data_IF_823140416792
#
_entry.id   IF_823140416792
#
_cell.length_a   1.000
_cell.length_b   1.000
_cell.length_c   1.000
_cell.angle_alpha   90.00
_cell.angle_beta   90.00
_cell.angle_gamma   90.00
#
_symmetry.space_group_name_H-M   'P 1'
#
loop_
_entity.id
_entity.type
_entity.pdbx_description
1 polymer ?
#
# COMPACT_ATOMS: atom_id res chain seq x y z
N UNK A 1 -15.63 27.42 -4.80
CA UNK A 1 -14.40 27.51 -4.24
C UNK A 1 -13.73 27.36 -3.00
N UNK A 2 -13.85 26.03 -2.57
CA UNK A 2 -13.38 25.42 -1.19
C UNK A 2 -12.02 25.72 -1.04
N UNK A 3 -11.86 26.09 -0.02
CA UNK A 3 -10.54 26.95 0.37
C UNK A 3 -9.80 25.52 0.65
N UNK A 4 -8.28 25.69 0.25
CA UNK A 4 -7.26 24.51 0.10
C UNK A 4 -6.36 24.95 1.80
N UNK A 5 -6.94 25.20 2.51
CA UNK A 5 -6.23 25.83 3.65
C UNK A 5 -6.63 24.98 4.83
N UNK A 6 -7.47 23.67 4.94
CA UNK A 6 -6.71 22.86 5.88
C UNK A 6 -5.76 21.84 5.78
N UNK A 7 -4.88 21.80 5.06
CA UNK A 7 -3.67 20.87 4.54
C UNK A 7 -2.84 21.47 5.38
N UNK A 8 -2.70 22.67 5.50
CA UNK A 8 -1.66 23.00 7.08
C UNK A 8 -1.68 23.10 8.63
N UNK A 9 -2.39 22.30 9.10
CA UNK A 9 -2.38 22.34 10.32
C UNK A 9 -2.15 20.82 11.12
N UNK A 10 -1.49 20.04 10.12
CA UNK A 10 -0.97 18.78 11.18
C UNK A 10 0.90 18.75 11.21
N UNK A 11 1.54 19.16 11.32
CA UNK A 11 2.99 19.85 11.16
C UNK A 11 3.46 20.01 13.20
N UNK A 12 3.15 19.29 13.65
CA UNK A 12 3.79 18.99 15.28
C UNK A 12 3.92 18.27 15.96
N UNK A 13 5.51 17.77 16.21
CA UNK A 13 5.67 16.70 17.23
C UNK A 13 4.79 15.48 17.25
N UNK A 14 5.56 14.11 16.60
CA UNK A 14 5.68 12.83 17.00
C UNK A 14 6.94 12.58 17.15
N UNK A 15 7.99 13.18 18.11
CA UNK A 15 9.15 13.16 18.22
C UNK A 15 9.10 11.85 19.32
N UNK A 16 8.52 10.81 20.03
CA UNK A 16 8.90 9.89 20.89
C UNK A 16 9.50 9.00 20.48
N UNK A 17 10.78 8.38 21.14
CA UNK A 17 11.47 7.43 20.76
C UNK A 17 10.61 6.13 21.16
N UNK A 18 9.76 5.76 20.56
CA UNK A 18 8.73 4.47 21.48
C UNK A 18 9.76 3.40 21.24
N UNK A 19 9.67 2.42 22.47
CA UNK A 19 10.18 1.25 22.94
C UNK A 19 10.50 0.28 21.42
N UNK A 20 11.04 -0.49 20.31
CA UNK A 20 10.89 -1.03 19.14
C UNK A 20 9.70 -1.67 19.32
N UNK A 21 8.28 -1.30 19.32
CA UNK A 21 6.86 -2.06 19.22
C UNK A 21 7.01 -3.28 18.16
N UNK A 22 6.16 -4.55 18.80
CA UNK A 22 5.83 -5.22 17.80
C UNK A 22 6.18 -5.09 16.26
N UNK A 23 6.82 -4.59 15.21
CA UNK A 23 7.08 -4.30 14.18
C UNK A 23 5.92 -5.74 13.82
N UNK A 24 4.69 -5.12 12.83
CA UNK A 24 4.01 -6.17 11.66
C UNK A 24 4.80 -6.64 10.36
N UNK A 25 5.17 -7.85 10.40
CA UNK A 25 5.63 -8.06 8.91
C UNK A 25 4.89 -7.90 7.73
N UNK A 26 5.21 -6.92 6.80
CA UNK A 26 4.16 -7.14 5.66
C UNK A 26 4.11 -8.69 4.74
N UNK A 27 3.11 -8.92 4.98
CA UNK A 27 2.98 -10.29 4.09
C UNK A 27 3.51 -10.00 2.61
N UNK A 28 4.34 -11.23 1.84
CA UNK A 28 5.05 -11.25 0.61
C UNK A 28 3.68 -12.05 -0.10
N UNK A 29 3.60 -11.74 -1.08
CA UNK A 29 2.48 -12.22 -2.05
C UNK A 29 1.16 -12.92 -1.66
N UNK A 30 0.63 -12.24 -0.41
CA UNK A 30 -0.56 -11.91 -0.29
C UNK A 30 -1.27 -11.02 0.37
N UNK A 31 -2.15 -10.71 0.97
CA UNK A 31 -2.49 -9.49 1.56
C UNK A 31 -2.87 -9.83 2.96
N UNK A 32 -2.58 -8.90 3.70
CA UNK A 32 -2.65 -8.86 5.47
C UNK A 32 -3.58 -7.90 5.44
N UNK A 33 -4.23 -8.38 6.40
CA UNK A 33 -5.56 -7.00 7.05
C UNK A 33 -5.20 -6.64 8.21
N UNK A 34 -5.63 -5.45 8.10
CA UNK A 34 -5.04 -4.17 9.29
C UNK A 34 -6.31 -4.02 9.34
N UNK A 35 -6.76 -3.14 11.37
CA UNK A 35 -7.67 -2.59 11.48
C UNK A 35 -7.42 -1.40 12.21
N UNK A 36 -8.03 -0.67 12.27
CA UNK A 36 -8.03 0.95 12.68
C UNK A 36 -9.65 1.82 13.29
N UNK A 37 -8.95 2.79 14.78
CA UNK A 37 -9.74 3.09 14.94
C UNK A 37 -10.17 4.76 14.47
N UNK A 38 -11.22 5.87 15.22
CA UNK A 38 -10.77 6.93 15.10
C UNK A 38 -9.97 7.61 14.39
N UNK A 39 -10.03 8.35 13.35
CA UNK A 39 -9.07 9.40 12.77
C UNK A 39 -9.29 10.73 13.60
N UNK A 40 -7.45 11.38 13.30
CA UNK A 40 -6.34 10.55 13.26
C UNK A 40 -5.90 10.20 14.25
N UNK A 41 -5.17 8.92 13.79
CA UNK A 41 -4.28 7.93 15.19
C UNK A 41 -3.62 7.00 14.43
N UNK A 42 -2.27 6.74 14.86
CA UNK A 42 -1.18 6.27 14.53
C UNK A 42 -1.97 4.44 14.82
N UNK A 43 -1.62 3.82 13.44
CA UNK A 43 -1.96 2.37 13.16
C UNK A 43 -0.88 1.22 13.23
N UNK A 44 -0.04 1.27 13.19
CA UNK A 44 1.57 0.40 13.33
C UNK A 44 2.11 0.66 12.67
N UNK A 45 3.84 0.03 12.61
CA UNK A 45 4.94 0.14 12.20
C UNK A 45 4.76 -0.79 11.56
N UNK A 46 4.91 -1.56 9.99
CA UNK A 46 5.54 -2.62 9.68
C UNK A 46 6.59 -2.72 9.41
N UNK A 47 7.17 -3.75 8.87
CA UNK A 47 8.52 -4.32 8.36
C UNK A 47 8.69 -4.98 7.47
N UNK A 48 9.71 -4.65 6.30
CA UNK A 48 10.29 -5.39 4.88
C UNK A 48 11.45 -5.93 5.02
N UNK A 49 11.81 -6.89 4.81
CA UNK A 49 13.45 -7.21 4.66
C UNK A 49 13.02 -7.38 2.54
N UNK A 50 14.04 -6.52 2.37
CA UNK A 50 14.03 -6.68 0.64
C UNK A 50 15.44 -7.56 0.73
N UNK A 51 15.54 -8.51 -0.07
CA UNK A 51 16.20 -9.32 -0.23
C UNK A 51 17.62 -8.54 -1.35
N UNK A 52 18.46 -8.82 -1.27
CA UNK A 52 19.29 -8.19 -2.08
C UNK A 52 19.27 -8.39 -3.73
N UNK A 53 19.61 -7.42 -4.58
CA UNK A 53 19.23 -7.89 -6.02
C UNK A 53 17.88 -7.64 -6.30
N UNK A 54 16.40 -7.40 -5.58
CA UNK A 54 15.86 -7.40 -5.42
C UNK A 54 14.80 -6.33 -5.42
N UNK A 55 13.67 -6.07 -6.19
CA UNK A 55 12.97 -4.87 -5.26
C UNK A 55 11.31 -5.45 -4.72
N UNK A 56 11.14 -4.18 -4.06
CA UNK A 56 9.47 -4.93 -3.57
C UNK A 56 8.55 -4.27 -3.76
N UNK A 57 7.52 -3.83 -4.34
CA UNK A 57 6.14 -3.20 -4.68
C UNK A 57 5.71 -3.18 -3.31
N UNK A 58 4.54 -2.37 -2.53
CA UNK A 58 4.30 -2.42 -1.03
C UNK A 58 2.99 -1.93 -1.43
N UNK A 59 1.52 -2.26 -1.34
CA UNK A 59 0.32 -2.12 -2.06
C UNK A 59 -0.63 -1.84 -0.75
N UNK A 60 -0.85 -0.18 -0.52
CA UNK A 60 -2.05 -0.14 1.01
C UNK A 60 -2.98 0.50 0.34
N UNK A 61 -4.20 -0.14 0.68
CA UNK A 61 -5.72 0.30 -0.18
C UNK A 61 -6.60 0.04 1.08
N UNK A 62 -7.44 0.96 1.16
CA UNK A 62 -9.03 1.04 1.87
C UNK A 62 -9.64 0.19 1.83
N UNK A 63 -10.58 -0.85 2.86
CA UNK A 63 -11.54 -1.33 2.33
C UNK A 63 -13.06 -0.92 2.74
N UNK A 64 -13.79 -1.53 2.17
CA UNK A 64 -14.92 -1.65 2.67
C UNK A 64 -15.87 -0.25 2.15
N UNK A 65 -15.32 0.42 2.69
CA UNK A 65 -16.50 1.62 3.30
C UNK A 65 -15.54 3.07 2.42
N UNK A 66 -16.34 3.23 0.99
CA UNK A 66 -15.22 4.71 0.28
C UNK A 66 -15.12 6.07 1.49
N UNK A 67 -14.29 6.30 1.33
CA UNK A 67 -13.71 7.67 2.46
C UNK A 67 -12.30 7.31 3.38
N UNK A 68 -12.00 6.28 3.89
CA UNK A 68 -10.94 6.28 4.91
C UNK A 68 -9.39 6.52 4.31
N UNK A 69 -9.02 7.68 4.62
CA UNK A 69 -7.52 7.85 4.26
C UNK A 69 -6.32 7.27 5.25
N UNK A 70 -5.11 7.29 4.14
CA UNK A 70 -4.27 7.00 5.22
C UNK A 70 -2.31 7.53 5.12
N UNK A 71 -2.04 8.04 6.09
CA UNK A 71 -0.19 8.47 6.08
C UNK A 71 0.57 7.79 6.24
N UNK A 72 1.32 7.56 6.18
CA UNK A 72 2.83 6.69 6.03
C UNK A 72 3.66 7.07 5.84
N UNK A 73 4.99 7.00 6.29
CA UNK A 73 6.77 7.49 6.02
C UNK A 73 7.39 5.89 5.83
N UNK A 74 8.25 6.10 4.99
CA UNK A 74 9.17 5.14 5.45
C UNK A 74 10.57 5.46 5.52
N UNK A 75 11.21 4.40 6.67
CA UNK A 75 12.94 4.79 7.02
C UNK A 75 12.39 5.96 7.94
N UNK A 76 11.36 6.32 8.27
CA UNK A 76 11.35 7.72 8.89
C UNK A 76 11.46 9.25 8.16
N UNK A 77 11.18 8.63 6.98
CA UNK A 77 11.32 9.43 5.91
C UNK A 77 10.27 10.70 5.95
N UNK A 78 9.79 11.50 4.52
CA UNK A 78 8.79 12.11 4.67
C UNK A 78 7.33 11.82 5.12
N UNK A 79 6.51 11.87 5.67
CA UNK A 79 5.33 12.00 5.81
C UNK A 79 4.74 11.92 4.25
N UNK A 80 3.92 10.76 3.40
CA UNK A 80 2.99 10.83 2.18
C UNK A 80 1.88 10.69 2.70
N UNK A 81 0.55 10.43 1.70
CA UNK A 81 -0.20 9.67 2.27
C UNK A 81 -1.18 9.01 0.77
N UNK A 82 -2.13 8.48 1.18
CA UNK A 82 -2.89 7.06 0.24
C UNK A 82 -3.32 8.81 -1.01
N UNK A 83 -4.02 7.93 -2.17
CA UNK A 83 -4.48 8.96 -3.37
C UNK A 83 -5.73 9.18 -1.93
N UNK A 84 -6.23 10.83 -2.14
CA UNK A 84 -7.70 11.08 -1.91
C UNK A 84 -8.84 10.07 -2.54
N UNK A 85 -10.02 9.46 -1.63
CA UNK A 85 -11.27 8.57 -1.70
C UNK A 85 -12.38 9.39 -2.60
N UNK A 86 -12.73 8.79 -3.19
CA UNK A 86 -13.72 9.25 -4.26
C UNK A 86 -15.06 10.44 -3.37
N UNK A 87 -15.27 10.59 -3.89
CA UNK A 87 -16.69 11.77 -3.70
C UNK A 87 -18.05 11.07 -2.95
N UNK A 88 -17.95 9.50 -3.74
CA UNK A 88 -18.84 8.79 -3.12
C UNK A 88 -18.61 8.03 -1.20
N UNK A 89 -17.99 9.32 -0.58
CA UNK A 89 -17.72 9.27 0.39
C UNK A 89 -18.85 8.70 1.40
N UNK A 90 -18.65 7.52 2.35
CA UNK A 90 -19.53 6.65 3.50
C UNK A 90 -20.69 5.91 2.49
N UNK A 91 -20.32 5.43 1.42
CA UNK A 91 -20.77 4.24 0.66
C UNK A 91 -20.27 3.13 0.79
N UNK A 92 -20.71 1.95 1.10
CA UNK A 92 -19.97 0.60 0.83
C UNK A 92 -19.48 0.69 -0.90
N UNK A 93 -18.21 0.07 -1.14
CA UNK A 93 -17.23 -0.12 -1.80
C UNK A 93 -17.83 -1.91 -2.48
N UNK A 94 -18.47 -2.69 -1.54
CA UNK A 94 -18.33 -4.12 -1.75
C UNK A 94 -17.36 -4.75 -1.93
N UNK A 95 -15.96 -3.91 -2.00
CA UNK A 95 -14.70 -4.65 -2.03
C UNK A 95 -14.48 -5.17 -1.01
N UNK A 96 -14.25 -6.77 -0.16
CA UNK A 96 -14.36 -7.25 1.03
C UNK A 96 -13.37 -8.04 1.05
N UNK A 97 -12.33 -7.93 0.31
CA UNK A 97 -11.08 -8.74 0.06
C UNK A 97 -9.69 -7.77 -0.84
N UNK A 98 -8.58 -7.73 -0.55
CA UNK A 98 -7.59 -7.03 -1.01
C UNK A 98 -7.40 -6.98 -2.37
N UNK A 99 -7.76 -7.95 -3.36
CA UNK A 99 -7.52 -7.70 -4.92
C UNK A 99 -8.94 -6.91 -5.22
N UNK A 100 -10.16 -7.32 -4.78
CA UNK A 100 -11.21 -6.32 -5.41
C UNK A 100 -10.99 -4.67 -4.82
N UNK A 101 -10.29 -4.47 -3.55
CA UNK A 101 -10.05 -2.92 -2.75
C UNK A 101 -9.26 -2.80 -4.14
N UNK A 102 -8.37 -3.11 -4.22
CA UNK A 102 -6.86 -2.76 -5.04
C UNK A 102 -7.92 -2.13 -6.57
N UNK A 103 -9.08 -3.19 -6.71
CA UNK A 103 -9.11 -3.08 -8.10
C UNK A 103 -10.36 -1.54 -8.48
N UNK A 104 -10.95 -1.87 -7.22
CA UNK A 104 -11.81 -0.42 -6.73
C UNK A 104 -11.05 0.85 -7.18
N UNK A 105 -11.55 1.97 -8.12
CA UNK A 105 -10.75 2.94 -8.26
C UNK A 105 -11.74 4.35 -6.66
N UNK A 106 -12.60 3.75 -6.63
CA UNK A 106 -13.23 4.98 -5.35
C UNK A 106 -12.23 4.96 -4.27
N UNK A 107 -11.39 3.75 -3.37
CA UNK A 107 -11.01 3.14 -2.73
C UNK A 107 -9.48 4.43 -2.89
N UNK A 108 -8.80 5.02 -1.68
CA UNK A 108 -7.67 5.53 -1.30
C UNK A 108 -6.55 4.72 -1.06
N UNK A 109 -5.71 4.70 -2.01
CA UNK A 109 -4.62 3.55 -2.32
C UNK A 109 -3.56 4.45 -2.29
N UNK A 110 -1.94 3.80 -2.17
CA UNK A 110 -0.54 4.09 -2.54
C UNK A 110 0.10 2.56 -2.40
N UNK A 111 1.00 3.09 -3.59
CA UNK A 111 1.74 2.45 -4.19
C UNK A 111 3.41 3.03 -3.72
N UNK A 112 4.21 1.81 -3.22
CA UNK A 112 5.46 2.15 -2.64
C UNK A 112 6.52 1.29 -3.16
N UNK A 113 7.22 1.87 -4.02
CA UNK A 113 8.96 0.88 -4.13
C UNK A 113 9.98 0.92 -3.66
N UNK A 114 10.49 -0.62 -2.70
CA UNK A 114 11.48 -0.07 -2.05
C UNK A 114 12.55 -1.20 -2.06
N UNK A 115 13.73 -0.95 -2.47
CA UNK A 115 14.67 -1.54 -2.97
C UNK A 115 15.35 -2.51 -1.59
N UNK A 116 16.82 -3.23 -2.37
CA UNK A 116 17.59 -3.88 -1.13
C UNK A 116 17.44 -3.18 0.06
N UNK A 117 17.09 -3.75 1.08
CA UNK A 117 17.49 -3.44 2.75
C UNK A 117 16.04 -3.72 3.50
N UNK A 118 16.47 -3.75 4.93
CA UNK A 118 15.73 -3.20 5.62
C UNK A 118 14.70 -2.25 6.11
N UNK A 119 13.28 -2.24 5.90
CA UNK A 119 12.93 -0.84 5.97
C UNK A 119 11.40 -1.10 6.93
N UNK A 120 11.25 -0.33 7.21
CA UNK A 120 10.00 0.32 8.30
C UNK A 120 9.03 1.14 7.62
N UNK A 121 7.96 0.77 7.78
CA UNK A 121 6.48 1.30 6.96
C UNK A 121 5.38 2.14 7.77
N UNK A 122 5.87 3.30 9.01
CA UNK A 122 4.85 3.62 10.03
C UNK A 122 3.57 4.27 9.33
N UNK A 123 2.53 3.57 9.51
CA UNK A 123 0.97 4.08 9.19
C UNK A 123 0.16 4.51 10.09
N UNK A 124 -0.41 5.46 9.45
CA UNK A 124 -1.90 6.31 10.27
C UNK A 124 -3.15 6.61 9.69
N UNK A 125 -3.92 6.47 9.99
CA UNK A 125 -5.07 6.91 9.61
C UNK A 125 -5.46 8.36 10.02
N UNK A 126 -5.93 9.36 8.71
CA UNK A 126 -5.71 10.87 8.55
C UNK A 126 -7.44 11.18 8.49
N UNK A 127 -8.06 9.88 8.04
CA UNK A 127 -9.49 10.94 7.40
C UNK A 127 -10.33 9.68 7.48
N UNK A 128 -11.79 9.38 8.75
CA UNK A 128 -12.63 8.22 8.51
C UNK A 128 -13.45 8.63 7.13
N UNK A 129 -13.98 7.72 6.82
CA UNK A 129 -15.35 7.46 5.76
C UNK A 129 -16.30 8.09 6.47
N UNK A 130 -17.37 9.23 5.71
CA UNK A 130 -18.14 9.57 6.40
C UNK A 130 -18.85 8.38 6.91
N UNK A 131 -19.44 9.21 8.59
CA UNK A 131 -20.64 8.41 9.35
C UNK A 131 -19.75 7.16 10.02
N UNK A 132 -18.61 7.15 9.70
CA UNK A 132 -17.85 5.72 10.60
C UNK A 132 -16.71 6.74 11.66
N UNK A 133 -16.21 5.65 12.41
CA UNK A 133 -15.09 5.97 13.16
C UNK A 133 -14.18 4.93 13.60
N UNK A 134 -13.82 4.02 12.41
CA UNK A 134 -12.70 3.10 12.12
C UNK A 134 -13.48 2.00 11.12
N UNK A 135 -12.92 1.27 10.86
CA UNK A 135 -12.60 0.53 9.86
C UNK A 135 -11.73 -0.35 9.63
N UNK A 136 -11.53 -1.31 8.44
CA UNK A 136 -10.42 -2.39 8.29
C UNK A 136 -9.64 -2.08 6.90
N UNK A 137 -8.47 -2.11 6.40
CA UNK A 137 -7.86 -1.92 5.34
C UNK A 137 -6.60 -3.09 4.91
N UNK A 138 -6.17 -3.15 3.50
CA UNK A 138 -5.31 -4.08 2.98
C UNK A 138 -3.82 -3.61 3.19
N UNK A 139 -2.93 -4.44 3.45
CA UNK A 139 -1.46 -4.15 3.19
C UNK A 139 -0.78 -5.26 2.58
N UNK A 140 0.23 -5.44 1.03
CA UNK A 140 0.93 -6.47 0.72
C UNK A 140 2.02 -6.36 0.03
N UNK A 141 2.88 -6.61 0.45
CA UNK A 141 4.34 -7.09 -0.62
C UNK A 141 4.31 -7.81 -1.79
N UNK A 142 4.80 -7.22 -3.09
CA UNK A 142 5.20 -8.10 -3.95
C UNK A 142 6.57 -7.97 -4.57
N UNK A 143 7.19 -8.90 -4.65
CA UNK A 143 8.20 -9.06 -5.02
C UNK A 143 8.34 -9.20 -6.90
N UNK A 144 8.57 -7.97 -8.11
CA UNK A 144 8.19 -8.49 -9.03
C UNK A 144 8.65 -9.26 -9.48
N UNK A 145 7.73 -10.19 -10.68
CA UNK A 145 8.25 -11.66 -11.14
C UNK A 145 9.72 -10.83 -11.61
N UNK A 146 10.86 -12.15 -11.82
CA UNK A 146 12.02 -11.77 -12.42
C UNK A 146 12.15 -11.10 -13.95
N UNK A 147 12.34 -10.64 -14.53
CA UNK A 147 12.56 -9.99 -16.14
C UNK A 147 13.21 -11.00 -16.66
N UNK A 148 13.82 -12.40 -16.37
CA UNK A 148 14.48 -13.89 -16.85
C UNK A 148 13.17 -14.25 -16.98
N UNK A 149 12.24 -14.63 -16.54
CA UNK A 149 10.85 -15.29 -17.42
C UNK A 149 10.29 -14.88 -18.65
N UNK A 150 10.57 -13.42 -18.88
CA UNK A 150 9.75 -12.83 -20.22
C UNK A 150 10.91 -13.23 -20.88
N UNK A 151 11.93 -12.95 -20.85
CA UNK A 151 13.23 -13.55 -21.53
C UNK A 151 13.11 -14.87 -21.78
N UNK A 152 12.92 -15.76 -21.37
CA UNK A 152 12.47 -17.52 -21.10
C UNK A 152 11.70 -17.81 -21.98
N UNK A 153 10.27 -16.76 -21.78
CA UNK A 153 9.40 -16.95 -22.75
C UNK A 153 9.65 -16.22 -24.24
N UNK A 154 10.34 -15.52 -24.70
CA UNK A 154 10.64 -14.83 -26.03
C UNK A 154 11.74 -15.76 -26.47
N UNK A 155 12.41 -16.33 -25.54
CA UNK A 155 13.73 -17.78 -26.06
C UNK A 155 12.76 -18.82 -26.54
N UNK A 156 12.11 -18.85 -25.60
CA UNK A 156 11.22 -20.17 -26.26
C UNK A 156 10.13 -20.13 -27.25
N UNK A 157 9.38 -19.03 -27.38
CA UNK A 157 8.81 -18.04 -28.48
C UNK A 157 9.81 -18.34 -29.85
N UNK A 158 11.47 -17.73 -29.99
CA UNK A 158 11.97 -17.23 -30.87
C UNK A 158 12.74 -19.34 -31.31
N UNK A 159 12.66 -20.01 -30.25
CA UNK A 159 13.03 -21.57 -30.81
C UNK A 159 11.58 -21.86 -31.31
N UNK A 160 10.64 -21.79 -31.27
CA UNK A 160 9.86 -22.09 -31.77
C UNK A 160 9.29 -21.75 -33.39
N UNK A 161 9.95 -20.51 -33.35
CA UNK A 161 9.80 -19.94 -35.10
C UNK A 161 10.79 -20.32 -35.66
N UNK A 162 11.66 -20.64 -35.40
CA UNK A 162 13.32 -21.14 -35.77
C UNK A 162 13.09 -22.26 -36.44
N UNK A 163 12.01 -23.29 -36.05
CA UNK A 163 11.92 -24.31 -36.12
C UNK A 163 10.93 -24.86 -36.95
N UNK A 164 10.20 -23.71 -37.25
CA UNK A 164 8.97 -24.02 -38.46
C UNK A 164 9.46 -23.60 -39.44
N UNK A 165 10.84 -22.64 -39.60
CA UNK A 165 11.68 -22.55 -41.18
C UNK A 165 12.60 -23.57 -42.05
N UNK A 166 12.94 -24.55 -40.89
CA UNK A 166 13.34 -25.47 -40.95
C UNK A 166 13.10 -26.92 -41.87
N UNK A 167 11.78 -26.92 -42.17
CA UNK A 167 10.84 -27.84 -42.82
C UNK A 167 10.38 -27.00 -43.55
#
# INVERSE_FOLDING_TARGET
>A
MISTWKKLAVAATLAAAAPLASATVVPIGSWGSFQFGTAPSFIDTYTIDVAPGTHVKVRIVDGYVIGDEFSYSVDGGALQFTSDADADDGIQSNAFDGDAAWADPRLSRALIYLLPGFHTIDLAITENAAGTSGGAAFIRADVPEPATLGMLGLALAGLGFSRRKAV
#
